data_IF_220791430650
#
_entry.id   IF_220791430650
#
_cell.length_a   1.000
_cell.length_b   1.000
_cell.length_c   1.000
_cell.angle_alpha   90.00
_cell.angle_beta   90.00
_cell.angle_gamma   90.00
#
_symmetry.space_group_name_H-M   'P 1'
#
loop_
_entity.id
_entity.type
_entity.pdbx_description
1 polymer ?
#
# COMPACT_ATOMS: atom_id res chain seq x y z
N UNK A 1 8.13 -30.15 -2.87
CA UNK A 1 8.11 -28.45 -2.66
C UNK A 1 9.45 -28.59 -1.88
N UNK A 2 10.68 -28.11 -2.05
CA UNK A 2 12.12 -27.87 -1.30
C UNK A 2 12.48 -26.63 -0.71
N UNK A 3 11.83 -26.44 0.70
CA UNK A 3 12.08 -25.35 1.38
C UNK A 3 13.46 -24.88 1.86
N UNK A 4 13.84 -23.50 1.15
CA UNK A 4 15.17 -23.72 1.36
C UNK A 4 15.11 -22.42 2.54
N UNK A 5 16.30 -22.35 3.38
CA UNK A 5 15.96 -21.16 4.49
C UNK A 5 17.67 -20.44 4.25
N UNK A 6 17.47 -19.33 3.90
CA UNK A 6 18.41 -18.24 3.34
C UNK A 6 18.27 -17.24 4.60
N UNK A 7 19.49 -15.94 4.34
CA UNK A 7 18.87 -14.95 5.65
C UNK A 7 19.05 -13.87 4.60
N UNK A 8 18.01 -13.32 5.32
CA UNK A 8 16.93 -12.50 4.83
C UNK A 8 18.01 -11.16 4.71
N UNK A 9 18.59 -10.89 3.59
CA UNK A 9 19.32 -9.82 3.27
C UNK A 9 17.95 -8.53 2.11
N UNK A 10 18.96 -7.20 2.28
CA UNK A 10 17.98 -6.20 2.16
C UNK A 10 18.15 -6.16 0.67
N UNK A 11 18.53 -6.87 -0.44
CA UNK A 11 18.10 -6.98 -1.81
C UNK A 11 17.07 -7.97 -1.37
N UNK A 12 16.99 -8.70 -1.02
CA UNK A 12 15.82 -9.90 -0.89
C UNK A 12 14.55 -9.17 -0.28
N UNK A 13 14.98 -8.24 0.47
CA UNK A 13 13.78 -7.49 1.00
C UNK A 13 13.31 -6.28 0.36
N UNK A 14 14.09 -5.62 -1.03
CA UNK A 14 13.80 -5.28 -2.06
C UNK A 14 13.46 -6.22 -3.39
N UNK A 15 13.58 -7.38 -3.62
CA UNK A 15 12.90 -7.82 -4.77
C UNK A 15 11.46 -8.05 -3.82
N UNK A 16 11.31 -8.76 -3.02
CA UNK A 16 9.90 -9.28 -2.26
C UNK A 16 9.20 -7.95 -2.53
N UNK A 17 9.30 -6.89 -1.61
CA UNK A 17 8.42 -5.10 -1.75
C UNK A 17 8.55 -4.96 -3.46
N UNK A 18 9.48 -5.76 -4.28
CA UNK A 18 8.34 -5.31 -5.64
C UNK A 18 7.64 -6.25 -6.17
N UNK A 19 7.47 -7.49 -6.11
CA UNK A 19 7.05 -8.79 -6.14
C UNK A 19 5.54 -8.17 -6.47
N UNK A 20 4.89 -8.23 -7.84
CA UNK A 20 3.58 -8.53 -9.01
C UNK A 20 3.38 -9.53 -9.52
N UNK A 21 1.97 -9.82 -9.35
CA UNK A 21 1.41 -11.20 -10.31
C UNK A 21 1.72 -10.48 -11.45
N UNK A 22 2.01 -11.48 -12.39
CA UNK A 22 2.27 -11.13 -13.89
C UNK A 22 0.77 -11.89 -15.03
N UNK A 23 0.78 -11.52 -16.04
CA UNK A 23 -0.13 -12.03 -16.74
C UNK A 23 -1.22 -11.99 -16.64
N UNK A 24 -2.73 -13.00 -17.10
CA UNK A 24 -3.85 -12.78 -16.05
C UNK A 24 -4.53 -12.72 -14.97
N UNK A 25 -3.70 -13.10 -14.25
CA UNK A 25 -4.00 -12.31 -12.71
C UNK A 25 -3.21 -11.27 -11.84
N UNK A 26 -2.69 -10.32 -12.99
CA UNK A 26 -2.21 -9.13 -12.33
C UNK A 26 -3.28 -8.55 -12.43
N UNK A 27 -3.28 -7.47 -11.23
CA UNK A 27 -4.32 -6.95 -10.55
C UNK A 27 -5.12 -5.54 -11.60
N UNK A 28 -4.15 -5.07 -12.62
CA UNK A 28 -4.24 -4.47 -13.49
C UNK A 28 -5.17 -5.07 -14.68
N UNK A 29 -4.86 -6.44 -14.96
CA UNK A 29 -5.66 -7.65 -16.00
C UNK A 29 -6.98 -7.93 -15.03
N UNK A 30 -7.23 -8.22 -13.77
CA UNK A 30 -8.25 -8.48 -13.49
C UNK A 30 -9.23 -6.91 -12.98
N UNK A 31 -9.04 -5.94 -12.76
CA UNK A 31 -9.38 -4.74 -12.33
C UNK A 31 -8.88 -3.56 -12.80
N UNK A 32 -9.30 -3.74 -13.98
CA UNK A 32 -8.50 -2.24 -15.12
C UNK A 32 -8.87 -0.91 -14.68
N UNK A 33 -10.46 -0.86 -14.32
CA UNK A 33 -11.04 0.55 -14.19
C UNK A 33 -11.03 0.69 -12.63
N UNK A 34 -10.21 -0.16 -11.95
CA UNK A 34 -10.29 0.01 -10.32
C UNK A 34 -9.07 0.66 -10.22
N UNK A 35 -9.20 1.60 -9.17
CA UNK A 35 -7.75 2.50 -8.28
C UNK A 35 -7.29 1.94 -7.35
N UNK A 36 -6.04 1.21 -6.66
CA UNK A 36 -5.74 1.43 -5.64
C UNK A 36 -6.33 2.67 -4.73
N UNK A 37 -6.89 2.24 -3.45
CA UNK A 37 -7.47 3.44 -2.10
C UNK A 37 -6.59 2.71 -0.54
N UNK A 38 -6.52 3.49 -0.25
CA UNK A 38 -6.13 3.35 1.56
C UNK A 38 -6.16 4.25 1.98
N UNK A 39 -6.19 4.06 3.31
CA UNK A 39 -6.73 5.09 4.62
C UNK A 39 -5.42 5.11 5.58
N UNK A 40 -4.90 6.51 5.84
CA UNK A 40 -3.87 6.22 6.56
C UNK A 40 -4.36 7.17 8.00
N UNK A 41 -3.84 6.97 8.98
CA UNK A 41 -4.06 8.17 10.14
C UNK A 41 -3.13 9.27 10.15
N UNK A 42 -3.70 10.82 10.23
CA UNK A 42 -3.02 11.70 9.99
C UNK A 42 -1.71 11.73 10.79
N UNK A 43 -1.40 11.19 12.00
CA UNK A 43 -0.37 11.17 12.66
C UNK A 43 0.85 10.20 12.16
N UNK A 44 0.44 9.59 11.67
CA UNK A 44 1.34 8.64 10.81
C UNK A 44 2.33 8.76 9.73
N UNK A 45 2.95 10.18 9.86
CA UNK A 45 4.20 11.02 8.64
C UNK A 45 4.55 10.03 8.12
N UNK A 46 5.48 8.85 8.82
CA UNK A 46 6.44 8.00 8.15
C UNK A 46 5.18 7.15 7.06
N UNK A 47 4.70 7.00 7.79
CA UNK A 47 3.27 6.29 6.45
C UNK A 47 3.19 7.09 5.35
N UNK A 48 2.72 8.03 5.64
CA UNK A 48 2.25 9.32 4.55
C UNK A 48 3.54 9.14 3.61
N UNK A 49 4.48 10.03 4.46
CA UNK A 49 5.37 9.86 3.48
C UNK A 49 6.09 9.00 2.16
N UNK A 50 5.66 7.25 2.91
CA UNK A 50 6.31 6.07 2.13
C UNK A 50 5.40 6.20 0.96
N UNK A 51 3.54 6.39 1.14
CA UNK A 51 2.50 6.44 0.41
C UNK A 51 2.88 7.11 -0.63
N UNK A 52 3.42 7.91 -0.22
CA UNK A 52 3.69 9.55 -1.38
C UNK A 52 4.92 9.09 -2.35
N UNK A 53 5.64 8.74 -2.01
CA UNK A 53 7.18 7.92 -2.52
C UNK A 53 6.47 6.82 -3.34
N UNK A 54 5.74 6.05 -3.40
CA UNK A 54 5.48 4.99 -3.87
C UNK A 54 4.46 5.62 -5.15
N UNK A 55 4.08 7.06 -5.25
CA UNK A 55 2.85 7.43 -5.84
C UNK A 55 1.63 7.89 -6.10
N UNK A 56 0.98 7.50 -4.28
CA UNK A 56 0.40 7.89 -3.85
C UNK A 56 -0.53 8.90 -3.60
N UNK A 57 -1.15 9.77 -4.43
CA UNK A 57 -2.06 11.05 -3.84
C UNK A 57 -2.92 11.36 -2.88
N UNK A 58 -2.85 12.18 -2.17
CA UNK A 58 -4.18 12.52 -1.59
C UNK A 58 -5.19 13.21 -1.91
N UNK A 59 -6.48 12.26 -1.40
CA UNK A 59 -8.05 12.75 -2.38
C UNK A 59 -8.51 13.54 -1.15
N UNK A 60 -8.57 12.99 0.15
CA UNK A 60 -9.35 13.16 1.36
C UNK A 60 -9.09 13.11 2.81
N UNK A 61 -9.32 14.25 3.70
CA UNK A 61 -8.93 14.13 5.34
C UNK A 61 -10.40 14.48 5.71
N UNK A 62 -10.64 13.78 6.62
CA UNK A 62 -12.35 13.11 7.11
C UNK A 62 -11.64 12.97 8.64
N UNK A 63 -12.34 12.74 9.81
CA UNK A 63 -12.82 12.24 10.90
C UNK A 63 -13.61 10.92 10.59
N UNK A 64 -12.94 10.21 11.60
CA UNK A 64 -14.06 8.49 11.88
C UNK A 64 -14.16 8.41 13.56
N UNK A 65 -14.99 7.65 13.98
CA UNK A 65 -14.74 7.20 14.78
C UNK A 65 -14.42 5.91 14.82
N UNK A 66 -13.80 5.35 15.61
CA UNK A 66 -12.70 3.91 15.70
C UNK A 66 -13.23 3.34 17.14
N UNK A 67 -12.97 2.26 17.54
CA UNK A 67 -13.22 1.33 18.41
C UNK A 67 -11.99 2.34 19.62
N UNK A 68 -10.92 3.11 19.41
CA UNK A 68 -10.49 3.72 20.62
C UNK A 68 -10.56 5.66 20.78
N UNK A 69 -11.46 5.57 19.69
CA UNK A 69 -12.04 7.11 19.52
C UNK A 69 -12.20 7.22 18.63
N UNK A 70 -12.19 9.13 18.67
CA UNK A 70 -12.58 10.00 17.01
C UNK A 70 -10.65 10.59 17.08
N UNK A 71 -10.68 10.05 15.59
CA UNK A 71 -9.42 10.25 14.90
C UNK A 71 -9.33 10.62 13.58
N UNK A 72 -8.84 11.00 12.58
CA UNK A 72 -8.36 12.03 11.61
C UNK A 72 -7.68 10.82 10.68
N UNK A 73 -8.19 11.00 9.11
CA UNK A 73 -7.92 10.20 8.26
C UNK A 73 -7.97 10.55 7.03
N UNK A 74 -6.72 9.87 6.30
CA UNK A 74 -6.15 10.58 4.98
C UNK A 74 -6.43 9.80 4.34
N UNK A 75 -7.49 9.88 3.41
CA UNK A 75 -7.81 8.65 1.82
C UNK A 75 -7.02 9.06 0.77
N UNK A 76 -5.97 7.77 0.59
CA UNK A 76 -4.54 8.21 -0.60
C UNK A 76 -5.36 7.13 -1.47
N UNK A 77 -4.95 7.91 -2.67
CA UNK A 77 -5.25 6.99 -4.02
C UNK A 77 -4.30 6.73 -4.91
N UNK A 78 -3.52 5.30 -5.88
CA UNK A 78 -2.83 5.28 -6.66
C UNK A 78 -3.37 4.61 -7.88
N UNK A 79 -3.25 5.38 -9.25
CA UNK A 79 -4.40 4.81 -10.57
C UNK A 79 -2.90 4.38 -11.17
N UNK A 80 -3.07 2.60 -11.62
CA UNK A 80 -2.34 2.40 -12.87
C UNK A 80 -2.17 2.86 -14.43
#
# INVERSE_FOLDING_TARGET
MRLILEEFTELYAKEICNWKYDGEYSSANLYPSKIIVLEVRSFNERAIKCYKRAGFIVKEIYKKDTPIGYDEFIRMEFGC
#
